data_IF_002946744928
#
_entry.id   IF_002946744928
#
_cell.length_a   1.000
_cell.length_b   1.000
_cell.length_c   1.000
_cell.angle_alpha   90.00
_cell.angle_beta   90.00
_cell.angle_gamma   90.00
#
_symmetry.space_group_name_H-M   'P 1'
#
loop_
_entity.id
_entity.type
_entity.pdbx_description
1 polymer ?
#
# COMPACT_ATOMS: atom_id res chain seq x y z
N UNK A 1 -33.11 30.01 21.03
CA UNK A 1 -33.83 31.01 19.56
C UNK A 1 -33.69 30.23 18.04
N UNK A 2 -34.04 29.04 18.30
CA UNK A 2 -35.62 28.97 17.43
C UNK A 2 -35.46 29.16 16.17
N UNK A 3 -35.99 27.82 15.34
CA UNK A 3 -36.74 27.78 14.18
C UNK A 3 -35.94 27.40 13.01
N UNK A 4 -35.52 26.41 12.74
CA UNK A 4 -35.79 25.96 11.25
C UNK A 4 -35.38 24.58 11.32
N UNK A 5 -35.90 23.25 12.20
CA UNK A 5 -36.32 21.69 11.64
C UNK A 5 -37.63 21.63 11.85
N UNK A 6 -38.11 21.47 10.53
CA UNK A 6 -39.41 21.41 9.80
C UNK A 6 -39.28 21.08 8.84
N UNK A 7 -38.62 19.84 7.59
CA UNK A 7 -38.91 19.21 6.83
C UNK A 7 -37.85 17.82 6.87
N UNK A 8 -38.57 16.97 7.58
CA UNK A 8 -38.29 15.61 7.47
C UNK A 8 -39.58 15.23 7.34
N UNK A 9 -39.90 13.48 6.59
CA UNK A 9 -41.18 12.60 6.20
C UNK A 9 -41.80 13.20 5.27
N UNK A 10 -41.24 12.54 3.97
CA UNK A 10 -41.98 12.28 2.81
C UNK A 10 -41.51 11.69 1.54
N UNK A 11 -40.91 10.40 1.20
CA UNK A 11 -41.62 9.44 0.89
C UNK A 11 -40.96 7.98 0.76
N UNK A 12 -41.22 6.99 1.33
CA UNK A 12 -40.80 5.65 0.83
C UNK A 12 -41.94 4.91 1.09
N UNK A 13 -42.44 4.70 0.03
CA UNK A 13 -43.30 3.65 -0.63
C UNK A 13 -43.48 4.00 -2.00
N UNK A 14 -42.95 2.95 -2.63
CA UNK A 14 -44.07 2.33 -4.00
C UNK A 14 -42.73 2.34 -5.11
N UNK A 15 -42.11 1.16 -5.47
CA UNK A 15 -41.56 0.74 -6.31
C UNK A 15 -41.37 -0.90 -6.52
N UNK A 16 -42.83 -1.25 -6.26
CA UNK A 16 -42.87 -2.94 -6.68
C UNK A 16 -43.26 -2.57 -8.53
N UNK A 17 -42.44 -3.88 -8.93
CA UNK A 17 -42.93 -4.63 -10.38
C UNK A 17 -42.20 -3.80 -11.42
N UNK A 18 -41.30 -4.98 -11.78
CA UNK A 18 -41.15 -5.65 -13.40
C UNK A 18 -40.50 -6.83 -13.30
N UNK A 19 -41.15 -7.93 -13.26
CA UNK A 19 -40.36 -9.02 -14.13
C UNK A 19 -40.23 -9.19 -15.18
N UNK A 20 -39.35 -8.98 -15.35
CA UNK A 20 -38.71 -9.28 -16.53
C UNK A 20 -38.35 -10.84 -16.84
N UNK A 21 -38.39 -11.61 -17.74
CA UNK A 21 -38.29 -13.05 -17.77
C UNK A 21 -36.54 -12.80 -19.17
N UNK A 22 -35.83 -12.86 -18.27
CA UNK A 22 -34.33 -13.09 -18.92
C UNK A 22 -34.23 -14.08 -19.53
N UNK A 23 -34.29 -14.95 -20.75
CA UNK A 23 -34.12 -16.46 -21.03
C UNK A 23 -32.96 -16.97 -20.34
N UNK A 24 -32.50 -18.11 -19.83
CA UNK A 24 -31.19 -18.76 -19.64
C UNK A 24 -30.62 -19.56 -21.22
N UNK A 25 -29.49 -19.02 -21.77
CA UNK A 25 -28.91 -19.11 -23.14
C UNK A 25 -27.98 -19.95 -21.97
N UNK A 26 -28.23 -21.74 -22.47
CA UNK A 26 -27.00 -22.74 -21.75
C UNK A 26 -25.76 -22.11 -22.62
N UNK A 27 -24.59 -21.93 -21.83
CA UNK A 27 -23.36 -22.05 -22.25
C UNK A 27 -23.15 -23.40 -22.35
N UNK A 28 -22.05 -23.72 -23.48
CA UNK A 28 -21.21 -24.95 -23.08
C UNK A 28 -19.73 -24.87 -22.12
N UNK A 29 -19.80 -26.04 -21.64
CA UNK A 29 -18.89 -26.21 -20.97
C UNK A 29 -17.60 -26.26 -21.76
N UNK A 30 -16.11 -25.86 -21.39
CA UNK A 30 -15.33 -26.39 -22.31
C UNK A 30 -14.79 -27.70 -22.07
N UNK A 31 -15.05 -29.01 -22.87
CA UNK A 31 -14.19 -29.95 -22.84
C UNK A 31 -12.67 -29.72 -22.86
N UNK A 32 -11.85 -30.11 -21.82
CA UNK A 32 -10.82 -30.52 -21.57
C UNK A 32 -10.38 -31.78 -22.34
N UNK A 33 -9.78 -31.45 -23.35
CA UNK A 33 -8.73 -32.67 -24.18
C UNK A 33 -7.57 -32.67 -24.02
N UNK A 34 -6.90 -33.57 -22.87
CA UNK A 34 -5.75 -34.21 -22.49
C UNK A 34 -5.23 -35.03 -23.21
N UNK A 35 -4.26 -34.40 -24.59
CA UNK A 35 -3.88 -35.81 -25.03
C UNK A 35 -2.98 -36.75 -24.01
N UNK A 36 -3.05 -37.67 -24.56
CA UNK A 36 -2.17 -38.79 -24.05
C UNK A 36 -0.57 -39.17 -25.31
N UNK A 37 0.16 -38.41 -24.58
CA UNK A 37 1.39 -39.49 -25.37
C UNK A 37 2.30 -39.83 -24.42
N UNK A 38 3.04 -40.70 -24.59
CA UNK A 38 3.39 -41.83 -24.46
C UNK A 38 5.13 -42.23 -23.33
N UNK A 39 5.26 -42.82 -22.53
CA UNK A 39 6.16 -43.51 -22.00
C UNK A 39 7.25 -43.60 -22.68
N UNK A 40 8.85 -43.43 -22.20
CA UNK A 40 9.88 -43.46 -21.93
C UNK A 40 10.75 -44.83 -22.51
N UNK A 41 12.22 -44.52 -22.08
CA UNK A 41 13.43 -44.25 -22.10
C UNK A 41 14.69 -44.64 -22.66
N UNK A 42 15.77 -44.71 -22.19
CA UNK A 42 16.79 -43.88 -21.42
C UNK A 42 18.47 -43.56 -22.45
N UNK A 43 19.46 -42.71 -22.09
CA UNK A 43 20.78 -42.67 -21.67
C UNK A 43 21.63 -42.83 -22.97
N UNK A 44 22.23 -41.58 -23.19
CA UNK A 44 23.48 -41.91 -23.67
C UNK A 44 24.86 -41.02 -22.79
N UNK A 45 25.23 -41.43 -22.00
CA UNK A 45 26.48 -40.63 -21.27
C UNK A 45 27.66 -40.24 -22.31
N UNK A 46 27.69 -38.84 -21.94
CA UNK A 46 28.91 -38.22 -23.09
C UNK A 46 29.77 -37.51 -22.06
N UNK A 47 30.42 -38.38 -22.47
CA UNK A 47 32.26 -38.33 -21.32
C UNK A 47 32.80 -36.60 -21.09
N UNK A 48 33.14 -36.36 -19.93
CA UNK A 48 33.63 -34.94 -19.47
C UNK A 48 35.10 -34.90 -20.08
N UNK A 49 34.78 -33.63 -20.82
CA UNK A 49 36.54 -33.32 -21.52
C UNK A 49 36.38 -32.02 -20.36
N UNK A 50 37.80 -32.26 -19.67
CA UNK A 50 37.95 -30.87 -19.09
C UNK A 50 38.62 -29.25 -19.59
N UNK A 51 37.05 -28.87 -20.26
CA UNK A 51 37.54 -27.52 -20.86
C UNK A 51 38.12 -26.04 -20.10
N UNK A 52 39.34 -25.35 -20.12
CA UNK A 52 39.99 -24.83 -19.79
C UNK A 52 38.86 -23.69 -19.42
N UNK A 53 39.09 -23.03 -17.62
CA UNK A 53 38.41 -21.71 -17.49
C UNK A 53 38.71 -20.71 -18.12
N UNK A 54 38.31 -20.63 -19.76
CA UNK A 54 38.04 -19.36 -20.14
C UNK A 54 37.07 -17.89 -18.88
N UNK A 55 38.41 -17.47 -17.82
CA UNK A 55 37.29 -16.58 -17.12
C UNK A 55 36.66 -15.48 -17.87
N UNK A 56 35.31 -15.63 -18.09
CA UNK A 56 34.16 -14.14 -18.98
C UNK A 56 34.46 -13.30 -17.84
N UNK A 57 34.71 -12.32 -18.50
CA UNK A 57 34.52 -10.78 -18.03
C UNK A 57 33.11 -11.05 -17.38
N UNK A 58 33.79 -10.56 -16.13
CA UNK A 58 32.25 -10.18 -14.75
C UNK A 58 31.53 -9.12 -15.17
N UNK A 59 30.39 -8.81 -16.26
CA UNK A 59 29.74 -8.51 -16.04
C UNK A 59 29.66 -7.27 -14.85
N UNK A 60 30.62 -6.26 -14.60
CA UNK A 60 30.19 -5.38 -13.21
C UNK A 60 28.29 -5.08 -13.46
N UNK A 61 27.63 -5.89 -13.04
CA UNK A 61 26.32 -4.88 -12.21
C UNK A 61 26.66 -4.19 -11.60
N UNK A 62 27.20 -2.33 -11.76
CA UNK A 62 27.71 -1.36 -11.48
C UNK A 62 25.92 -1.41 -11.38
N UNK A 63 26.20 -0.47 -9.74
CA UNK A 63 24.90 -0.47 -9.11
C UNK A 63 23.91 0.38 -9.97
N UNK A 64 22.69 -0.19 -10.27
CA UNK A 64 21.60 0.28 -11.01
C UNK A 64 20.85 2.09 -10.53
N UNK A 65 21.32 2.26 -11.74
CA UNK A 65 21.47 3.62 -11.06
C UNK A 65 20.29 4.04 -11.12
N UNK A 66 19.96 5.09 -10.04
CA UNK A 66 18.42 5.33 -9.49
C UNK A 66 17.69 6.31 -10.48
N UNK A 67 16.65 5.26 -11.08
CA UNK A 67 16.20 6.02 -12.42
C UNK A 67 15.03 6.83 -11.81
N UNK A 68 15.32 8.09 -12.41
CA UNK A 68 14.24 9.57 -12.31
C UNK A 68 13.26 8.91 -13.07
N UNK A 69 12.22 10.08 -12.96
CA UNK A 69 10.79 9.66 -13.58
C UNK A 69 10.76 10.86 -14.29
N UNK A 70 10.36 10.38 -15.68
CA UNK A 70 9.87 11.74 -15.99
C UNK A 70 8.76 11.88 -15.45
N UNK A 71 7.69 13.20 -16.68
CA UNK A 71 6.60 13.79 -15.94
C UNK A 71 5.75 13.29 -15.74
N UNK A 72 5.29 12.05 -16.74
CA UNK A 72 4.22 11.40 -16.79
C UNK A 72 4.20 10.27 -15.46
N UNK A 73 5.50 9.25 -14.76
CA UNK A 73 5.76 8.40 -14.09
C UNK A 73 5.69 9.45 -12.73
N UNK A 74 6.25 10.56 -12.64
CA UNK A 74 6.17 11.44 -11.52
C UNK A 74 4.49 11.79 -11.41
N UNK A 75 3.84 12.49 -12.21
CA UNK A 75 2.45 12.15 -12.12
C UNK A 75 1.45 11.07 -11.68
N UNK A 76 1.98 10.01 -11.97
CA UNK A 76 1.39 8.38 -11.84
C UNK A 76 1.62 8.34 -10.26
N UNK A 77 3.05 8.60 -9.90
CA UNK A 77 3.78 8.63 -8.29
C UNK A 77 2.42 9.41 -7.77
N UNK A 78 2.44 10.78 -7.77
CA UNK A 78 1.56 11.63 -7.16
C UNK A 78 0.07 11.06 -7.26
N UNK A 79 -0.31 11.02 -8.33
CA UNK A 79 -2.12 10.17 -7.81
C UNK A 79 -2.10 8.70 -7.25
N UNK A 80 -0.91 8.02 -6.90
CA UNK A 80 -1.13 6.91 -5.90
C UNK A 80 -0.72 7.11 -4.95
N UNK A 81 -0.15 8.37 -4.33
CA UNK A 81 0.40 8.71 -3.18
C UNK A 81 -0.91 9.63 -2.83
N UNK A 82 -2.14 10.29 -3.66
CA UNK A 82 -3.43 10.80 -3.26
C UNK A 82 -4.68 9.71 -2.98
N UNK A 83 -4.52 8.58 -3.53
CA UNK A 83 -5.73 7.62 -3.36
C UNK A 83 -5.14 7.03 -2.37
N UNK A 84 -4.01 6.19 -1.75
CA UNK A 84 -3.35 5.78 -0.70
C UNK A 84 -3.46 6.57 0.82
N UNK A 85 -3.48 7.82 0.41
CA UNK A 85 -3.47 9.11 1.44
C UNK A 85 -5.27 9.11 1.91
N UNK A 86 -6.05 8.89 0.85
CA UNK A 86 -7.37 9.01 0.90
C UNK A 86 -8.09 7.50 1.83
N UNK A 87 -7.28 6.29 1.67
CA UNK A 87 -7.11 5.58 1.83
C UNK A 87 -6.93 5.09 3.59
N UNK A 88 -5.86 5.91 3.74
CA UNK A 88 -5.84 5.65 5.01
C UNK A 88 -6.17 6.87 6.01
N UNK A 89 -6.77 8.03 5.71
CA UNK A 89 -7.68 9.11 6.32
C UNK A 89 -8.88 7.95 6.31
N UNK A 90 -9.61 8.05 5.00
CA UNK A 90 -10.24 6.74 5.07
C UNK A 90 -11.07 5.92 6.17
N UNK A 91 -9.78 4.76 6.76
CA UNK A 91 -9.77 3.86 8.03
C UNK A 91 -9.40 4.71 8.97
N UNK A 92 -8.40 5.60 8.92
CA UNK A 92 -7.57 6.01 10.47
C UNK A 92 -8.98 6.86 11.14
N UNK A 93 -10.01 7.71 10.24
CA UNK A 93 -11.10 8.94 10.64
C UNK A 93 -12.42 8.32 10.61
N UNK A 94 -12.77 7.34 10.07
CA UNK A 94 -13.97 6.82 10.12
C UNK A 94 -14.79 7.19 11.52
N UNK A 95 -14.27 6.72 12.68
CA UNK A 95 -14.72 6.61 13.98
C UNK A 95 -14.61 8.08 14.72
N UNK A 96 -13.81 8.93 14.31
CA UNK A 96 -13.32 10.39 14.74
C UNK A 96 -14.30 11.31 14.00
N UNK A 97 -14.59 10.96 12.93
CA UNK A 97 -15.44 11.72 12.18
C UNK A 97 -16.27 11.22 11.45
N UNK A 98 -17.11 10.49 11.85
CA UNK A 98 -18.28 9.40 11.54
C UNK A 98 -19.29 10.60 10.29
N UNK A 99 -19.40 11.64 10.18
CA UNK A 99 -20.44 12.59 9.71
C UNK A 99 -19.96 13.08 8.70
N UNK A 100 -18.54 13.43 8.29
CA UNK A 100 -18.13 13.46 7.06
C UNK A 100 -17.49 11.94 6.30
N UNK A 101 -18.13 10.75 6.78
CA UNK A 101 -17.86 9.37 6.07
C UNK A 101 -16.46 9.23 5.32
N UNK A 102 -15.52 9.04 6.03
CA UNK A 102 -14.60 9.95 4.95
C UNK A 102 -14.08 8.45 4.24
N UNK A 103 -14.24 7.02 4.60
CA UNK A 103 -14.26 5.77 3.63
C UNK A 103 -14.53 6.36 2.86
N UNK A 104 -16.49 6.42 2.36
CA UNK A 104 -17.01 6.73 1.44
C UNK A 104 -16.29 7.61 0.29
N UNK A 105 -15.87 8.86 0.90
CA UNK A 105 -15.19 9.58 0.02
C UNK A 105 -14.42 9.18 -0.51
N UNK A 106 -13.25 7.90 -0.39
CA UNK A 106 -12.34 7.16 -1.11
C UNK A 106 -12.54 6.47 -1.86
N UNK A 107 -13.85 5.74 -1.60
CA UNK A 107 -14.55 4.80 -2.09
C UNK A 107 -14.91 5.61 -3.82
N UNK A 108 -15.60 6.64 -3.45
CA UNK A 108 -16.40 7.21 -4.55
C UNK A 108 -15.02 7.82 -5.63
N UNK A 109 -13.83 8.76 -4.60
CA UNK A 109 -12.98 9.14 -5.67
C UNK A 109 -12.26 7.90 -6.28
N UNK A 110 -12.39 6.45 -5.61
CA UNK A 110 -11.22 5.68 -6.70
C UNK A 110 -12.50 5.00 -7.91
N UNK A 111 -13.57 5.10 -8.10
CA UNK A 111 -14.56 4.79 -8.46
C UNK A 111 -14.36 6.08 -9.94
N UNK A 112 -14.67 7.08 -9.22
CA UNK A 112 -14.79 7.86 -10.59
C UNK A 112 -13.86 8.54 -11.24
N UNK A 113 -12.30 7.96 -10.75
CA UNK A 113 -10.80 7.88 -11.14
C UNK A 113 -10.49 6.31 -11.32
N UNK A 114 -11.05 5.68 -12.09
CA UNK A 114 -10.56 4.38 -12.13
C UNK A 114 -9.45 4.41 -13.28
N UNK A 115 -9.78 4.83 -14.23
CA UNK A 115 -8.79 4.78 -15.72
C UNK A 115 -8.11 5.63 -15.04
N UNK A 116 -8.05 7.12 -14.81
CA UNK A 116 -6.84 7.30 -14.03
C UNK A 116 -5.84 6.17 -13.24
N UNK A 117 -6.49 5.85 -11.95
CA UNK A 117 -5.48 5.12 -11.24
C UNK A 117 -4.72 3.71 -11.87
N UNK A 118 -5.95 3.37 -12.66
CA UNK A 118 -5.73 2.01 -13.84
C UNK A 118 -3.87 2.39 -14.71
N UNK A 119 -4.09 3.66 -15.43
CA UNK A 119 -3.69 4.22 -16.00
C UNK A 119 -2.08 4.36 -15.17
N UNK A 120 -2.10 5.12 -14.13
CA UNK A 120 -1.34 5.31 -13.38
C UNK A 120 -0.03 4.25 -12.68
N UNK A 121 -1.11 3.57 -12.39
CA UNK A 121 -0.14 2.12 -12.25
C UNK A 121 0.81 1.29 -12.98
N UNK A 122 -0.26 1.07 -14.76
CA UNK A 122 0.60 1.05 -15.02
C UNK A 122 1.77 1.72 -15.73
N UNK A 123 1.54 3.12 -15.35
CA UNK A 123 3.14 3.79 -15.67
C UNK A 123 3.87 3.63 -14.74
N UNK A 124 3.86 3.23 -13.47
CA UNK A 124 5.15 3.01 -12.27
C UNK A 124 5.55 1.39 -12.96
N UNK A 125 4.58 0.42 -13.03
CA UNK A 125 5.19 -0.77 -13.16
C UNK A 125 5.89 -0.63 -14.79
N UNK A 126 5.90 0.00 -15.65
CA UNK A 126 6.75 0.11 -16.80
C UNK A 126 7.72 0.87 -16.42
N UNK A 127 8.08 2.17 -15.29
CA UNK A 127 9.18 2.75 -15.09
C UNK A 127 9.80 1.52 -14.11
N UNK A 128 8.95 0.86 -13.57
CA UNK A 128 10.02 -0.34 -12.68
C UNK A 128 10.45 -1.64 -13.30
N UNK A 129 10.07 -1.71 -14.84
CA UNK A 129 10.20 -2.70 -15.61
C UNK A 129 11.40 -1.88 -16.56
N UNK A 130 11.92 -0.92 -16.55
CA UNK A 130 13.30 -0.05 -17.35
C UNK A 130 13.94 0.33 -16.13
N UNK A 131 14.08 0.74 -14.82
CA UNK A 131 14.55 0.98 -13.96
C UNK A 131 15.11 0.05 -13.10
N UNK A 132 14.51 -1.12 -12.75
CA UNK A 132 14.81 -2.09 -12.03
C UNK A 132 15.12 -3.33 -12.61
N UNK A 133 15.66 -4.35 -12.21
CA UNK A 133 16.09 -5.54 -12.68
C UNK A 133 15.42 -6.54 -11.87
N UNK A 134 14.37 -7.59 -12.55
CA UNK A 134 13.21 -8.52 -11.54
C UNK A 134 11.47 -8.15 -12.23
N UNK A 135 11.02 -8.47 -10.98
CA UNK A 135 9.80 -8.57 -11.01
C UNK A 135 9.08 -7.40 -11.16
N UNK A 136 8.71 -6.21 -11.87
CA UNK A 136 7.99 -4.66 -11.55
C UNK A 136 6.80 -4.77 -11.22
N UNK A 137 5.65 -5.86 -11.18
CA UNK A 137 4.80 -5.82 -10.48
C UNK A 137 5.23 -5.85 -8.99
N UNK A 138 5.66 -6.55 -9.16
CA UNK A 138 6.62 -6.83 -6.88
C UNK A 138 6.86 -5.83 -6.52
N UNK A 139 7.49 -4.72 -7.54
CA UNK A 139 8.66 -3.56 -6.92
C UNK A 139 7.01 -3.30 -6.68
N UNK A 140 6.50 -2.62 -7.78
CA UNK A 140 5.00 -1.50 -7.58
C UNK A 140 4.22 -2.03 -6.25
N UNK A 141 4.16 -3.36 -5.86
CA UNK A 141 3.75 -3.95 -4.97
C UNK A 141 3.76 -3.56 -3.82
N UNK A 142 5.85 -3.60 -3.69
CA UNK A 142 6.47 -2.74 -2.20
C UNK A 142 6.54 -1.40 -2.37
N UNK A 143 6.11 -0.31 -3.47
CA UNK A 143 6.15 1.01 -3.12
C UNK A 143 4.39 1.16 -2.72
N UNK A 144 3.69 0.35 -2.81
CA UNK A 144 2.41 0.60 -2.60
C UNK A 144 2.20 0.78 -0.74
N UNK A 145 2.77 -0.62 -0.65
CA UNK A 145 2.94 -0.60 0.79
C UNK A 145 3.92 -0.03 1.79
N UNK A 146 5.21 0.46 1.48
CA UNK A 146 5.97 1.62 1.61
C UNK A 146 5.11 3.15 1.98
N UNK A 147 4.63 3.38 1.07
CA UNK A 147 3.80 4.20 1.18
C UNK A 147 2.67 4.34 2.12
N UNK A 148 1.86 3.55 1.55
CA UNK A 148 0.78 3.14 3.04
C UNK A 148 1.68 3.19 4.58
N UNK A 149 2.89 2.72 4.90
CA UNK A 149 3.22 2.66 6.03
C UNK A 149 3.81 4.04 6.22
N UNK A 150 4.43 4.67 5.17
CA UNK A 150 4.78 6.26 5.29
C UNK A 150 3.76 7.06 5.77
N UNK A 151 2.49 6.87 5.23
CA UNK A 151 1.10 7.63 6.10
C UNK A 151 0.78 7.10 7.20
N UNK A 152 0.31 5.67 7.55
CA UNK A 152 0.40 5.35 8.71
C UNK A 152 0.95 5.95 9.65
N UNK A 153 2.72 5.76 9.73
CA UNK A 153 3.29 6.44 10.82
C UNK A 153 3.21 8.25 10.53
N UNK A 154 3.23 8.58 9.64
CA UNK A 154 2.41 10.00 10.16
C UNK A 154 1.62 10.10 10.74
N UNK A 155 0.06 9.80 10.52
CA UNK A 155 -0.69 9.78 11.38
C UNK A 155 -0.37 9.14 12.64
N UNK A 156 0.44 8.54 13.41
CA UNK A 156 0.61 8.04 14.41
C UNK A 156 1.61 9.42 14.92
N UNK A 157 2.69 9.78 14.32
CA UNK A 157 3.24 10.94 14.65
C UNK A 157 2.67 12.26 15.04
N UNK A 158 1.47 12.34 14.41
CA UNK A 158 0.42 13.81 14.59
C UNK A 158 -0.71 13.61 15.61
N UNK A 159 -0.92 12.27 15.23
CA UNK A 159 -2.09 11.73 16.54
C UNK A 159 -3.20 12.11 15.72
N UNK A 160 -4.20 10.92 15.77
CA UNK A 160 -5.06 10.30 15.29
C UNK A 160 -6.02 11.85 15.28
N UNK A 161 -6.52 12.40 16.59
CA UNK A 161 -7.44 13.72 16.42
C UNK A 161 -6.88 14.55 15.38
N UNK A 162 -5.58 15.41 15.77
CA UNK A 162 -5.09 16.51 14.84
C UNK A 162 -4.99 15.72 13.45
N UNK A 163 -4.86 14.63 12.89
CA UNK A 163 -4.77 14.34 11.60
C UNK A 163 -5.92 14.13 10.84
N UNK A 164 -7.15 13.13 11.66
CA UNK A 164 -8.37 13.48 11.13
C UNK A 164 -8.81 14.95 11.10
N UNK A 165 -8.73 16.27 11.72
CA UNK A 165 -8.84 17.64 11.53
C UNK A 165 -8.33 18.19 10.19
N UNK A 166 -6.57 17.85 9.80
CA UNK A 166 -6.10 18.11 8.95
C UNK A 166 -6.47 17.54 7.38
N UNK A 167 -7.06 15.82 7.83
CA UNK A 167 -6.41 15.34 6.15
C UNK A 167 -8.11 14.99 5.69
N UNK A 168 -9.27 15.19 7.01
CA UNK A 168 -10.48 14.99 6.10
C UNK A 168 -10.91 16.17 5.14
N UNK A 169 -11.04 16.91 5.38
CA UNK A 169 -11.12 18.10 4.38
C UNK A 169 -10.60 17.88 2.99
N UNK A 170 -9.51 17.76 3.29
CA UNK A 170 -8.66 17.22 1.74
C UNK A 170 -9.00 16.24 0.87
N UNK A 171 -9.69 14.99 1.66
CA UNK A 171 -10.14 13.89 1.40
C UNK A 171 -11.75 14.62 0.47
N UNK A 172 -12.41 15.62 1.57
CA UNK A 172 -13.44 16.41 0.51
C UNK A 172 -13.19 16.99 -0.64
N UNK A 173 -12.64 17.61 -0.69
CA UNK A 173 -11.80 18.49 -1.53
C UNK A 173 -11.03 17.75 -2.90
N UNK A 174 -10.58 16.58 -2.67
CA UNK A 174 -10.07 15.71 -3.97
C UNK A 174 -11.03 14.84 -4.61
N UNK A 175 -12.34 14.68 -3.92
CA UNK A 175 -13.40 14.17 -4.48
C UNK A 175 -14.21 15.17 -5.56
N UNK A 176 -13.87 16.31 -5.53
CA UNK A 176 -14.67 17.47 -6.53
C UNK A 176 -13.44 17.66 -7.08
N UNK A 177 -12.16 17.37 -7.19
CA UNK A 177 -11.41 18.02 -8.17
C UNK A 177 -11.90 17.05 -9.69
N UNK A 178 -12.07 17.54 -10.77
CA UNK A 178 -12.24 17.11 -12.27
C UNK A 178 -10.63 15.94 -12.91
N UNK A 179 -11.11 14.93 -13.79
CA UNK A 179 -9.58 15.01 -14.25
C UNK A 179 -8.38 15.80 -14.77
N UNK A 180 -8.88 16.45 -15.10
CA UNK A 180 -8.13 17.95 -15.59
C UNK A 180 -7.18 18.57 -13.94
N UNK A 181 -7.85 18.86 -13.37
CA UNK A 181 -7.89 19.32 -11.82
C UNK A 181 -6.42 18.28 -11.73
N UNK A 182 -6.62 16.93 -11.28
CA UNK A 182 -5.86 15.87 -10.82
C UNK A 182 -4.58 15.97 -11.82
N UNK A 183 -4.92 15.83 -13.29
CA UNK A 183 -3.83 16.01 -14.03
C UNK A 183 -2.84 16.78 -14.09
N UNK A 184 -3.57 18.45 -13.23
CA UNK A 184 -2.66 19.39 -12.86
C UNK A 184 -2.02 19.49 -11.49
N UNK A 185 -2.49 19.04 -10.39
CA UNK A 185 -2.47 18.70 -9.06
C UNK A 185 -0.44 17.69 -9.38
N UNK A 186 -1.08 16.72 -9.86
CA UNK A 186 -0.36 15.34 -9.97
C UNK A 186 1.09 15.73 -10.95
N UNK A 187 1.28 16.87 -11.45
CA UNK A 187 2.27 17.27 -12.43
C UNK A 187 2.84 18.81 -11.70
N UNK A 188 2.46 19.25 -11.24
CA UNK A 188 2.76 20.56 -10.45
C UNK A 188 3.24 20.62 -9.07
N UNK A 189 4.45 20.03 -9.23
CA UNK A 189 5.45 19.81 -7.95
C UNK A 189 5.19 21.48 -6.92
N UNK A 190 5.02 22.64 -7.31
CA UNK A 190 4.60 23.49 -7.06
C UNK A 190 3.32 23.55 -5.64
N UNK A 191 2.07 23.12 -6.50
CA UNK A 191 0.99 23.24 -6.23
C UNK A 191 0.39 22.12 -5.75
N UNK A 192 0.93 20.80 -5.55
CA UNK A 192 0.85 20.01 -4.93
C UNK A 192 0.77 19.51 -3.24
N UNK A 193 0.90 20.75 -2.91
CA UNK A 193 0.96 20.69 -1.50
C UNK A 193 1.45 19.69 -0.83
N UNK A 194 1.59 19.39 0.47
CA UNK A 194 1.71 17.89 1.50
C UNK A 194 2.14 17.23 0.32
N UNK A 195 1.94 16.93 -0.87
CA UNK A 195 2.10 15.68 -1.59
C UNK A 195 3.82 15.47 -1.71
N UNK A 196 4.28 15.70 -0.62
CA UNK A 196 5.97 15.54 -0.57
C UNK A 196 6.56 14.72 -1.27
N UNK A 197 7.33 14.90 -1.83
CA UNK A 197 8.31 14.57 -3.17
C UNK A 197 8.25 12.92 -3.68
N UNK A 198 8.18 12.79 -4.74
CA UNK A 198 8.05 12.01 -5.27
C UNK A 198 9.32 11.37 -4.40
N UNK A 199 9.42 9.88 -4.70
CA UNK A 199 10.19 8.69 -4.11
C UNK A 199 11.55 8.88 -5.08
N UNK A 200 11.73 9.50 -6.42
CA UNK A 200 12.57 9.77 -7.20
C UNK A 200 12.51 10.99 -7.96
N UNK A 201 13.62 11.76 -8.24
CA UNK A 201 13.13 13.17 -9.12
C UNK A 201 12.67 12.69 -10.04
N UNK A 202 12.63 14.04 -10.78
CA UNK A 202 12.63 14.17 -11.94
C UNK A 202 13.50 14.37 -13.18
N UNK A 203 13.56 13.30 -14.20
CA UNK A 203 15.29 13.59 -15.27
C UNK A 203 15.24 14.15 -15.90
N UNK A 204 14.21 15.43 -16.20
CA UNK A 204 14.73 17.17 -16.37
C UNK A 204 15.06 17.80 -15.56
N UNK A 205 14.96 17.75 -14.41
CA UNK A 205 15.21 18.61 -12.98
C UNK A 205 16.61 18.11 -12.22
N UNK A 206 17.77 18.98 -12.72
CA UNK A 206 18.93 18.89 -12.30
C UNK A 206 18.39 19.32 -10.69
N UNK A 207 18.55 18.63 -9.58
CA UNK A 207 18.48 18.11 -8.11
C UNK A 207 19.97 19.04 -7.79
N UNK A 208 19.98 20.30 -7.44
CA UNK A 208 21.16 20.79 -6.99
C UNK A 208 21.22 20.33 -5.72
N UNK A 209 21.51 19.18 -5.40
CA UNK A 209 22.21 18.87 -4.02
C UNK A 209 23.24 19.78 -3.49
N UNK A 210 22.75 21.16 -3.15
CA UNK A 210 23.58 22.30 -2.24
C UNK A 210 23.53 20.93 -0.73
N UNK A 211 24.74 20.99 -0.34
CA UNK A 211 24.70 20.38 0.57
C UNK A 211 24.35 21.20 1.63
N UNK A 212 23.40 20.53 2.41
CA UNK A 212 22.73 21.18 3.63
C UNK A 212 23.38 22.50 4.46
N UNK A 213 23.39 23.26 4.17
CA UNK A 213 24.35 23.88 5.01
C UNK A 213 24.62 23.53 6.27
N UNK A 214 25.53 23.06 7.04
CA UNK A 214 25.60 22.08 8.31
C UNK A 214 25.34 22.79 9.67
N UNK A 215 24.21 22.83 9.94
CA UNK A 215 23.38 23.37 10.46
C UNK A 215 24.39 23.08 11.81
N UNK A 216 25.16 23.23 12.79
CA UNK A 216 25.46 22.88 14.03
C UNK A 216 24.08 22.25 14.97
N UNK A 217 23.66 21.46 14.62
CA UNK A 217 22.86 20.40 15.62
C UNK A 217 23.62 20.37 16.77
N UNK A 218 23.14 21.45 17.86
CA UNK A 218 23.68 21.13 19.11
C UNK A 218 23.95 19.70 20.04
N UNK A 219 24.89 19.19 19.73
CA UNK A 219 24.68 17.72 20.37
C UNK A 219 24.31 18.08 21.69
N UNK A 220 23.31 16.75 21.77
CA UNK A 220 22.74 17.02 23.12
C UNK A 220 24.06 17.05 24.09
N UNK A 221 24.00 17.65 25.18
CA UNK A 221 25.45 17.19 26.21
C UNK A 221 25.03 15.75 26.82
N UNK A 222 26.16 15.12 26.92
CA UNK A 222 25.79 13.42 27.83
C UNK A 222 25.26 14.04 28.71
N UNK A 223 24.17 13.13 28.97
CA UNK A 223 23.02 13.15 30.58
C UNK A 223 24.38 12.70 31.39
N UNK A 224 24.84 13.46 32.27
CA UNK A 224 25.34 13.67 33.58
C UNK A 224 24.95 11.63 33.97
N UNK A 225 26.38 11.33 34.53
CA UNK A 225 26.55 9.73 34.66
C UNK A 225 25.62 9.63 36.09
N UNK A 226 24.79 8.43 35.70
CA UNK A 226 24.29 8.34 36.42
C UNK A 226 25.01 7.33 38.15
N UNK A 227 24.71 7.53 38.98
CA UNK A 227 25.43 7.52 40.63
C UNK A 227 25.70 6.00 40.22
N UNK A 228 26.93 5.59 40.78
CA UNK A 228 27.20 3.64 40.84
C UNK A 228 26.46 3.46 41.87
N UNK A 229 25.71 2.54 41.11
CA UNK A 229 25.08 1.65 42.59
C UNK A 229 26.03 0.63 43.38
N UNK A 230 26.05 0.52 44.47
CA UNK A 230 26.80 -0.14 45.01
C UNK A 230 26.34 -1.46 44.83
N UNK A 231 26.86 -2.76 44.74
CA UNK A 231 26.60 -3.76 44.90
C UNK A 231 26.44 -4.43 46.13
N UNK A 232 25.63 -4.70 46.46
CA UNK A 232 24.44 -5.34 47.43
C UNK A 232 24.99 -7.06 47.06
N UNK A 233 26.02 -7.57 47.84
CA UNK A 233 25.43 -9.47 47.64
C UNK A 233 24.34 -10.25 47.74
N UNK A 234 23.85 -10.31 46.96
CA UNK A 234 22.62 -11.19 47.01
C UNK A 234 23.15 -12.61 47.05
N UNK A 235 22.61 -13.33 48.22
CA UNK A 235 22.66 -14.80 48.74
C UNK A 235 21.72 -15.68 47.21
N UNK A 236 22.45 -16.85 47.12
CA UNK A 236 22.20 -17.27 45.91
C UNK A 236 20.98 -17.91 46.64
N UNK A 237 19.62 -17.87 45.88
CA UNK A 237 18.40 -18.86 45.96
C UNK A 237 19.01 -19.91 44.90
N UNK A 238 18.36 -21.08 45.66
CA UNK A 238 18.20 -22.08 45.27
C UNK A 238 17.06 -22.50 44.18
N UNK A 239 17.26 -23.09 42.70
CA UNK A 239 17.03 -23.76 41.44
C UNK A 239 15.65 -24.42 42.02
N UNK A 240 14.54 -24.60 41.74
CA UNK A 240 13.05 -24.86 41.72
C UNK A 240 12.81 -25.20 40.25
N UNK A 241 12.56 -26.71 40.09
CA UNK A 241 12.69 -27.40 38.66
C UNK A 241 11.85 -27.39 37.87
N UNK A 242 11.59 -27.44 36.55
CA UNK A 242 10.44 -27.01 34.99
C UNK A 242 9.49 -27.89 35.43
N UNK A 243 7.84 -27.21 36.26
CA UNK A 243 6.71 -28.04 35.74
C UNK A 243 6.49 -28.14 33.91
N UNK A 244 6.02 -29.72 34.15
CA UNK A 244 5.49 -29.99 32.87
C UNK A 244 4.13 -29.30 32.44
N UNK A 245 3.93 -29.07 30.85
CA UNK A 245 2.69 -28.12 30.67
C UNK A 245 2.04 -29.44 30.22
N UNK A 246 0.92 -29.77 30.80
CA UNK A 246 -0.54 -30.12 30.73
C UNK A 246 -1.26 -29.55 30.76
N UNK A 247 -2.13 -29.22 29.47
CA UNK A 247 -3.57 -29.66 29.42
C UNK A 247 -4.38 -29.07 27.79
N UNK A 248 -4.91 -30.07 27.49
CA UNK A 248 -5.87 -30.36 26.43
C UNK A 248 -6.62 -29.03 26.41
N UNK A 249 -7.12 -28.45 25.00
CA UNK A 249 -8.19 -27.79 24.99
C UNK A 249 -9.51 -28.76 24.09
N UNK A 250 -10.29 -29.01 25.24
CA UNK A 250 -11.14 -29.36 23.99
C UNK A 250 -11.98 -28.91 23.07
N UNK A 251 -11.79 -29.71 22.18
CA UNK A 251 -12.70 -29.02 20.90
C UNK A 251 -14.36 -29.01 20.85
N UNK A 252 -14.64 -27.64 21.02
CA UNK A 252 -16.54 -27.49 21.09
C UNK A 252 -16.69 -28.21 19.19
N UNK A 253 -17.98 -29.15 19.29
CA UNK A 253 -18.22 -28.67 17.94
C UNK A 253 -19.33 -27.81 17.41
N UNK A 254 -19.06 -27.43 16.27
CA UNK A 254 -20.26 -26.90 15.43
C UNK A 254 -21.57 -27.16 15.42
N UNK A 255 -22.94 -26.64 15.61
CA UNK A 255 -23.66 -26.67 15.09
C UNK A 255 -23.95 -26.43 13.58
N UNK A 256 -24.08 -26.29 12.86
CA UNK A 256 -24.71 -25.88 11.97
C UNK A 256 -26.44 -25.97 11.33
N UNK A 257 -26.81 -25.44 11.44
CA UNK A 257 -28.45 -25.81 11.44
C UNK A 257 -28.60 -25.37 9.60
N UNK A 258 -28.73 -25.81 9.18
CA UNK A 258 -29.07 -25.84 7.70
C UNK A 258 -30.50 -25.70 7.26
N UNK A 259 -31.03 -24.24 7.19
CA UNK A 259 -32.60 -24.20 6.70
C UNK A 259 -33.06 -24.49 5.63
N UNK A 260 -33.63 -25.47 5.44
CA UNK A 260 -33.97 -26.32 3.59
C UNK A 260 -35.30 -25.20 3.38
N UNK A 261 -35.26 -24.53 2.15
CA UNK A 261 -36.74 -24.58 1.36
C UNK A 261 -37.71 -23.29 1.54
#
# INVERSE_FOLDING_TARGET
>A
MSRQRAALHLSLKALTGAAVLGALLAMPAPTSAAAKEAAKPPAKAAVAKPAAAKARPAKSSGPATPACYNRAEYAAEQMMRLHTEMMIVGLTCRTVVPDKKPFDLYQDFSVKNRAMLSNSEASLIAFYKRSGGGNATRQFDMFRTELANEISRRAATIGIPQYCANFVDRSVAAKDLTPDDLRTLTTDEKGAGLMHLASRPLCDVKTVSNPDPVFAVASATPAPAAPKATTAKAKPAKAAAPAKPKQKVAAVPAKQSVTTR
#
